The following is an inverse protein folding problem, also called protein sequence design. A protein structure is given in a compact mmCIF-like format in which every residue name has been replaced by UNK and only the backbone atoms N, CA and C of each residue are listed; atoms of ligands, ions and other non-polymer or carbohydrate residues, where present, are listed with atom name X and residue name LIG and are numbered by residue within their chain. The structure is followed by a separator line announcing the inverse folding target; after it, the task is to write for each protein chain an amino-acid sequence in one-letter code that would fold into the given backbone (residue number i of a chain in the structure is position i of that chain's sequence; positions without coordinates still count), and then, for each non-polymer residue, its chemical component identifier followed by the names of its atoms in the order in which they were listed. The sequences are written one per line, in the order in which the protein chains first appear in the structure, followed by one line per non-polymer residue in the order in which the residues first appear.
data_IF_311888902982
#
_entry.id   IF_311888902982
#
_cell.length_a   1.000
_cell.length_b   1.000
_cell.length_c   1.000
_cell.angle_alpha   90.00
_cell.angle_beta   90.00
_cell.angle_gamma   90.00
#
_symmetry.space_group_name_H-M   'P 1'
#
loop_
_entity.id
_entity.type
_entity.pdbx_description
1 polymer ?
#
# COMPACT_ATOMS: atom_id res chain seq x y z
N UNK A 1 27.31 20.18 -30.55
CA UNK A 1 26.91 19.09 -29.67
C UNK A 1 25.89 19.91 -28.23
N UNK A 2 24.69 20.23 -28.51
CA UNK A 2 24.21 20.83 -27.85
C UNK A 2 23.59 20.44 -26.60
N UNK A 3 24.49 21.09 -25.69
CA UNK A 3 24.18 21.19 -24.18
C UNK A 3 22.37 21.13 -23.91
N UNK A 4 21.35 20.02 -23.88
CA UNK A 4 19.68 20.27 -23.30
C UNK A 4 20.11 21.33 -21.89
N UNK A 5 20.13 22.50 -21.41
CA UNK A 5 19.94 23.15 -20.45
C UNK A 5 18.29 22.48 -20.58
N UNK A 6 18.42 21.14 -19.35
CA UNK A 6 16.65 20.96 -18.68
C UNK A 6 16.02 22.39 -18.30
N UNK A 7 15.02 22.79 -17.98
CA UNK A 7 14.20 23.84 -17.96
C UNK A 7 14.05 23.59 -16.48
N UNK A 8 14.31 24.32 -15.64
CA UNK A 8 14.15 24.24 -14.42
C UNK A 8 12.66 24.05 -13.46
N UNK A 9 11.31 24.10 -14.52
CA UNK A 9 10.13 23.64 -15.02
C UNK A 9 9.79 22.54 -14.58
N UNK A 10 10.84 21.70 -15.32
CA UNK A 10 11.10 20.02 -15.47
C UNK A 10 11.56 19.50 -14.62
N UNK A 11 12.40 20.12 -13.77
CA UNK A 11 13.16 19.47 -13.08
C UNK A 11 11.95 19.47 -11.64
N UNK A 12 11.87 20.59 -11.34
CA UNK A 12 10.62 20.53 -10.31
C UNK A 12 9.58 19.71 -10.66
N UNK A 13 8.64 19.95 -11.97
CA UNK A 13 7.62 18.89 -11.90
C UNK A 13 8.06 17.32 -11.98
N UNK A 14 10.06 17.28 -12.13
CA UNK A 14 9.80 15.35 -12.14
C UNK A 14 10.23 15.38 -10.82
N UNK A 15 10.61 16.27 -9.59
CA UNK A 15 10.49 16.47 -8.11
C UNK A 15 9.60 16.21 -7.68
N UNK A 16 8.56 16.92 -8.49
CA UNK A 16 6.99 16.88 -7.58
C UNK A 16 6.70 15.28 -7.74
N UNK A 17 6.79 14.77 -9.00
CA UNK A 17 6.44 13.28 -9.52
C UNK A 17 7.09 12.44 -8.87
N UNK A 18 8.89 12.39 -8.49
CA UNK A 18 9.39 12.02 -7.65
C UNK A 18 8.54 11.69 -5.77
N UNK A 19 8.44 12.79 -5.67
CA UNK A 19 7.82 13.07 -4.09
C UNK A 19 6.36 12.60 -4.11
N UNK A 20 5.68 12.54 -5.26
CA UNK A 20 4.40 11.61 -5.21
C UNK A 20 4.60 10.20 -5.16
N UNK A 21 5.61 9.81 -5.98
CA UNK A 21 5.29 8.22 -6.16
C UNK A 21 6.07 7.83 -4.56
N UNK A 22 6.68 8.92 -3.78
CA UNK A 22 6.77 8.21 -2.56
C UNK A 22 6.41 8.50 -1.31
N UNK A 23 5.40 9.07 -1.72
CA UNK A 23 4.12 9.53 -0.61
C UNK A 23 3.15 8.34 -0.50
N UNK A 24 2.99 7.30 -1.05
CA UNK A 24 1.76 6.67 -1.32
C UNK A 24 1.24 5.45 -0.06
N UNK A 25 0.11 5.72 0.54
CA UNK A 25 0.03 4.91 1.87
C UNK A 25 -1.30 3.85 0.73
N UNK A 26 -1.02 2.56 0.97
CA UNK A 26 -1.88 1.81 0.50
C UNK A 26 -2.86 1.57 1.28
N UNK A 27 -3.80 0.83 0.66
CA UNK A 27 -5.30 0.40 0.88
C UNK A 27 -5.97 -0.32 0.60
N UNK A 28 -7.07 -0.94 1.38
CA UNK A 28 -8.03 -2.38 0.51
C UNK A 28 -9.16 -2.23 0.62
N UNK A 29 -9.80 -1.82 1.96
CA UNK A 29 -11.43 -1.60 2.00
C UNK A 29 -12.14 -0.64 1.41
N UNK A 30 -13.31 -0.47 1.19
CA UNK A 30 -14.39 0.81 0.45
C UNK A 30 -14.07 1.57 1.60
N UNK A 31 -14.55 0.99 2.92
CA UNK A 31 -14.24 2.04 4.23
C UNK A 31 -13.11 2.85 4.52
N UNK A 32 -11.91 2.81 3.66
CA UNK A 32 -11.28 2.98 3.93
C UNK A 32 -11.14 5.08 3.82
N UNK A 33 -10.85 5.79 4.48
CA UNK A 33 -11.02 7.11 4.56
C UNK A 33 -9.98 8.00 4.04
N UNK A 34 -9.89 7.64 2.80
CA UNK A 34 -9.04 8.04 1.75
C UNK A 34 -9.35 9.44 1.65
N UNK A 35 -10.36 10.37 2.17
CA UNK A 35 -10.38 12.00 2.47
C UNK A 35 -9.42 12.28 3.47
N UNK A 36 -8.94 11.70 4.80
CA UNK A 36 -7.77 11.21 5.16
C UNK A 36 -6.67 11.57 4.97
N UNK A 37 -6.41 10.27 4.37
CA UNK A 37 -5.19 10.19 3.63
C UNK A 37 -4.33 11.49 3.09
N UNK A 38 -5.45 11.33 1.70
CA UNK A 38 -5.45 12.80 1.02
C UNK A 38 -4.99 14.29 1.76
N UNK A 39 -5.57 14.25 2.79
CA UNK A 39 -5.84 15.94 3.50
C UNK A 39 -4.40 15.66 3.83
N UNK A 40 -3.49 14.75 4.65
CA UNK A 40 -2.11 14.66 5.14
C UNK A 40 -0.88 14.52 3.98
N UNK A 41 -1.30 15.28 2.90
CA UNK A 41 -0.51 14.93 1.79
C UNK A 41 0.08 13.53 1.68
N UNK A 42 -0.64 12.77 1.31
CA UNK A 42 -0.01 11.44 1.18
C UNK A 42 -1.12 10.80 -0.37
N UNK A 43 -0.65 10.09 -0.96
CA UNK A 43 -1.22 9.73 -2.30
C UNK A 43 -2.38 8.10 -1.86
N UNK A 44 -3.75 8.01 -1.52
CA UNK A 44 -4.07 7.09 -0.82
C UNK A 44 -4.07 5.85 -2.49
N UNK A 45 -3.11 5.04 -2.42
CA UNK A 45 -2.88 3.96 -3.10
C UNK A 45 -3.90 2.81 -3.36
N UNK A 46 -5.13 2.40 -3.86
CA UNK A 46 -5.91 0.68 -3.98
C UNK A 46 -4.92 -0.51 -4.14
N UNK A 47 -5.15 -1.12 -3.46
CA UNK A 47 -4.20 -2.09 -3.59
C UNK A 47 -5.33 -4.04 -3.97
N UNK A 48 -5.07 -4.12 -4.88
CA UNK A 48 -5.85 -5.26 -5.41
C UNK A 48 -4.98 -6.01 -5.72
N UNK A 49 -6.11 -7.14 -5.50
CA UNK A 49 -5.60 -9.00 -5.16
C UNK A 49 -5.28 -9.46 -7.02
N UNK A 50 -4.42 -8.66 -7.73
CA UNK A 50 -4.55 -9.37 -9.15
C UNK A 50 -3.34 -10.22 -9.49
N UNK A 51 -2.57 -10.96 -8.27
CA UNK A 51 -1.71 -11.98 -8.50
C UNK A 51 -2.03 -12.99 -8.40
N UNK A 52 -1.93 -13.98 -9.24
CA UNK A 52 -2.03 -15.12 -9.26
C UNK A 52 -1.61 -16.15 -8.30
N UNK A 53 -0.57 -15.96 -8.05
CA UNK A 53 0.72 -16.89 -7.45
C UNK A 53 0.61 -15.87 -6.31
N UNK A 54 0.52 -16.45 -5.04
CA UNK A 54 1.29 -15.61 -3.78
C UNK A 54 2.08 -16.77 -2.66
N UNK A 55 3.49 -16.82 -3.77
CA UNK A 55 4.42 -17.66 -3.16
C UNK A 55 4.97 -16.92 -1.80
N UNK A 56 5.23 -15.10 -2.04
CA UNK A 56 5.39 -14.61 -0.80
C UNK A 56 4.64 -14.81 0.08
N UNK A 57 3.12 -14.68 0.11
CA UNK A 57 2.32 -14.42 0.89
C UNK A 57 2.12 -15.44 1.58
N UNK A 58 1.99 -16.76 1.21
CA UNK A 58 1.92 -17.92 1.53
C UNK A 58 2.80 -18.21 2.70
N UNK A 59 4.06 -17.74 2.86
CA UNK A 59 4.84 -18.00 4.23
C UNK A 59 4.35 -17.02 5.14
N UNK A 60 3.62 -15.99 5.29
CA UNK A 60 3.04 -15.36 6.24
C UNK A 60 1.20 -15.93 6.47
N UNK A 61 0.23 -16.17 5.70
CA UNK A 61 -0.62 -16.31 5.76
C UNK A 61 -0.97 -18.05 5.18
N UNK A 62 -2.04 -18.45 6.22
CA UNK A 62 -2.35 -19.84 5.97
C UNK A 62 -3.33 -19.87 4.28
N UNK A 63 -3.22 -20.93 4.07
CA UNK A 63 -4.22 -21.17 2.59
C UNK A 63 -5.10 -21.06 2.96
N UNK A 64 -6.24 -21.57 3.66
CA UNK A 64 -7.54 -21.43 4.32
C UNK A 64 -7.57 -20.09 4.25
N UNK A 65 -7.30 -19.07 3.97
CA UNK A 65 -7.52 -17.30 4.11
C UNK A 65 -7.75 -16.93 2.82
N UNK A 66 -8.62 -16.40 2.52
CA UNK A 66 -9.58 -15.93 1.25
C UNK A 66 -8.09 -15.79 0.21
N UNK A 67 -8.39 -15.88 -0.38
CA UNK A 67 -7.38 -15.62 -2.17
C UNK A 67 -6.90 -14.31 -2.43
N UNK A 68 -8.10 -13.49 -2.04
CA UNK A 68 -8.03 -11.86 -2.34
C UNK A 68 -7.07 -10.96 -1.10
N UNK A 69 -6.99 -12.14 -0.01
CA UNK A 69 -6.18 -11.53 0.96
C UNK A 69 -4.95 -11.96 0.76
N UNK A 70 -4.37 -13.33 0.43
CA UNK A 70 -3.32 -13.37 -0.22
C UNK A 70 -2.66 -13.00 -1.18
N UNK A 71 -3.45 -12.49 -2.41
CA UNK A 71 -3.22 -11.77 -3.52
C UNK A 71 -2.84 -10.57 -3.08
N UNK A 72 -3.52 -9.91 -1.99
CA UNK A 72 -3.45 -8.27 -1.80
C UNK A 72 -1.71 -8.32 -1.21
N UNK A 73 -1.64 -9.44 -0.46
CA UNK A 73 -0.38 -9.29 0.50
C UNK A 73 1.18 -9.51 -0.40
N UNK A 74 0.51 -10.44 -1.20
CA UNK A 74 1.69 -10.24 -2.53
C UNK A 74 1.73 -9.35 -3.21
N UNK A 75 0.90 -8.52 -3.81
CA UNK A 75 0.96 -6.95 -4.40
C UNK A 75 1.89 -6.41 -3.60
N UNK A 76 1.38 -6.09 -2.16
CA UNK A 76 2.38 -5.06 -1.18
C UNK A 76 3.67 -5.51 -1.22
N UNK A 77 4.29 -6.80 -0.69
CA UNK A 77 5.29 -7.61 -1.02
C UNK A 77 6.43 -7.24 -2.02
N UNK A 78 5.55 -6.85 -3.17
CA UNK A 78 6.18 -6.63 -4.38
C UNK A 78 6.37 -5.50 -4.59
N UNK A 79 5.58 -4.39 -4.30
CA UNK A 79 5.40 -3.17 -4.22
C UNK A 79 6.45 -2.43 -3.29
N UNK A 80 7.15 -3.13 -2.98
CA UNK A 80 8.43 -2.32 -1.30
C UNK A 80 9.19 -1.75 -2.08
N UNK A 81 9.38 -1.73 -3.87
CA UNK A 81 10.26 -1.39 -4.37
C UNK A 81 9.31 0.20 -5.12
N UNK A 82 8.47 0.49 -4.83
CA UNK A 82 7.12 1.65 -5.43
C UNK A 82 6.98 3.04 -4.30
N UNK A 83 8.13 2.83 -3.48
CA UNK A 83 7.64 4.37 -3.00
C UNK A 83 6.52 4.41 -1.70
N UNK A 84 6.05 3.22 -1.39
CA UNK A 84 4.97 3.17 -0.35
C UNK A 84 5.73 3.37 0.84
N UNK A 85 4.74 3.93 1.77
CA UNK A 85 5.25 4.18 3.34
C UNK A 85 4.84 3.67 4.16
N UNK A 86 3.34 2.91 3.55
CA UNK A 86 2.40 2.46 5.05
C UNK A 86 1.32 1.98 4.47
N UNK A 87 0.70 0.99 5.37
CA UNK A 87 -0.76 0.93 5.00
C UNK A 87 -1.82 0.84 6.11
N UNK A 88 -2.84 1.57 5.62
CA UNK A 88 -4.11 1.65 6.32
C UNK A 88 -5.20 0.38 5.83
N UNK A 89 -5.12 -0.57 7.24
CA UNK A 89 -6.10 -1.77 6.25
C UNK A 89 -7.54 -1.86 7.82
N UNK A 90 -8.09 -2.24 7.76
CA UNK A 90 -9.57 -2.77 8.38
C UNK A 90 -10.02 -3.46 8.56
N UNK A 91 -10.27 -3.56 10.15
CA UNK A 91 -10.91 -4.90 10.80
C UNK A 91 -12.38 -5.20 10.00
N UNK A 92 -12.38 -5.41 8.93
CA UNK A 92 -13.43 -5.68 7.62
C UNK A 92 -13.94 -7.25 8.44
N UNK A 93 -12.90 -8.17 8.43
CA UNK A 93 -13.39 -9.33 8.14
C UNK A 93 -11.89 -10.00 8.78
N UNK A 94 -12.35 -11.17 9.24
CA UNK A 94 -11.18 -12.16 9.96
C UNK A 94 -9.51 -12.03 8.83
N UNK A 95 -9.93 -12.39 8.08
CA UNK A 95 -9.01 -12.41 6.84
C UNK A 95 -8.08 -10.94 6.64
N UNK A 96 -8.74 -9.89 6.82
CA UNK A 96 -7.94 -8.49 6.69
C UNK A 96 -7.41 -8.46 7.95
N UNK A 97 -7.79 -8.67 9.28
CA UNK A 97 -6.93 -8.53 10.67
C UNK A 97 -5.30 -9.69 10.07
N UNK A 98 -5.97 -10.97 9.81
CA UNK A 98 -4.17 -11.39 9.25
C UNK A 98 -3.48 -10.72 8.52
N UNK A 99 -4.42 -10.08 7.34
CA UNK A 99 -3.61 -8.86 6.24
C UNK A 99 -2.61 -8.38 6.91
N UNK A 100 -3.09 -7.36 8.40
CA UNK A 100 -2.27 -6.43 8.81
C UNK A 100 -1.30 -6.99 10.33
N UNK A 101 -1.57 -7.73 10.11
CA UNK A 101 -0.61 -8.63 11.32
C UNK A 101 0.27 -9.18 10.77
N UNK A 102 0.48 -10.07 9.00
CA UNK A 102 1.18 -10.16 8.53
C UNK A 102 2.45 -9.08 7.42
N UNK A 103 1.41 -7.61 7.19
CA UNK A 103 1.81 -6.61 7.02
C UNK A 103 2.61 -5.97 7.55
N UNK A 104 2.61 -5.94 9.00
CA UNK A 104 3.57 -5.42 9.71
C UNK A 104 4.30 -6.21 10.05
N UNK A 105 4.40 -7.50 10.37
CA UNK A 105 5.81 -8.56 10.62
C UNK A 105 6.08 -8.49 9.74
N UNK A 106 6.24 -8.22 8.06
CA UNK A 106 7.14 -7.98 6.83
C UNK A 106 7.68 -6.87 7.40
N UNK A 107 6.99 -5.42 7.64
CA UNK A 107 7.31 -4.26 7.31
C UNK A 107 6.95 -3.36 8.72
N UNK A 108 8.20 -4.06 9.45
CA UNK A 108 7.89 -3.27 11.16
C UNK A 108 8.16 -1.74 10.96
N UNK A 109 8.91 -1.78 10.29
CA UNK A 109 9.11 0.37 9.90
C UNK A 109 8.46 0.81 9.31
N UNK A 110 8.04 0.33 8.57
CA UNK A 110 6.94 1.47 7.93
C UNK A 110 5.25 1.57 8.68
N UNK A 111 4.67 2.77 8.31
CA UNK A 111 3.58 2.83 9.10
C UNK A 111 2.83 1.95 9.13
N UNK A 112 1.91 1.59 9.45
CA UNK A 112 0.34 0.23 9.59
C UNK A 112 -0.17 1.22 10.88
N UNK A 113 -1.85 1.29 10.54
CA UNK A 113 -2.64 1.63 11.11
C UNK A 113 -3.93 0.33 10.95
N UNK A 114 -4.28 -0.28 11.84
CA UNK A 114 -5.41 -1.24 11.61
C UNK A 114 -7.04 -0.28 12.43
N UNK A 115 -7.55 0.37 11.21
CA UNK A 115 -9.07 0.85 11.67
C UNK A 115 -10.01 -0.19 12.05
N UNK A 116 -10.34 0.03 13.08
CA UNK A 116 -11.12 -0.86 13.59
C UNK A 116 -12.69 -0.27 13.08
N UNK A 117 -13.69 -1.45 12.45
CA UNK A 117 -15.02 -1.28 12.17
C UNK A 117 -16.18 -1.32 13.01
N UNK A 118 -17.14 -0.42 13.49
CA UNK A 118 -18.13 -1.26 14.42
C UNK A 118 -18.52 -2.33 13.92
N UNK A 119 -18.90 -3.13 14.78
CA UNK A 119 -19.32 -3.99 14.24
C UNK A 119 -21.23 -4.28 14.68
N UNK A 120 -21.91 -4.00 13.88
CA UNK A 120 -23.99 -4.14 14.33
C UNK A 120 -23.97 -5.39 14.27
#
# INVERSE_FOLDING_TARGET
MMDKQESFRDILKREEYRARQANNIAWLCSYTPVEIISACNFVPRRILAYEKETLRADTYLHPTLCSYVRGALESMLRTKDNGMQGAVLLNSCNAACHLYHAYAAYFPAAFHYLLDLPHI
#
